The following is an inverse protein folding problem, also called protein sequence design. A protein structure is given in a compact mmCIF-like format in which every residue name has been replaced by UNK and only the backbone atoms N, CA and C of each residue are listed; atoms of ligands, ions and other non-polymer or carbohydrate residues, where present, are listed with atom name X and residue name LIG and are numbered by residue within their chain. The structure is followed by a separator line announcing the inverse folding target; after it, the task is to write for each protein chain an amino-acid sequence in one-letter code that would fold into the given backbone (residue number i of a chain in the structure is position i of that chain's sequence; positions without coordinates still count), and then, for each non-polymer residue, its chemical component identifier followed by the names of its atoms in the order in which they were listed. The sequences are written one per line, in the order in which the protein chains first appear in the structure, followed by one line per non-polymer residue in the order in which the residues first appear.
data_IF_704299279819
#
_entry.id   IF_704299279819
#
_cell.length_a   1.000
_cell.length_b   1.000
_cell.length_c   1.000
_cell.angle_alpha   90.00
_cell.angle_beta   90.00
_cell.angle_gamma   90.00
#
_symmetry.space_group_name_H-M   'P 1'
#
loop_
_entity.id
_entity.type
_entity.pdbx_description
1 polymer ?
#
# COMPACT_ATOMS: atom_id res chain seq x y z
N UNK A 1 -17.21 2.44 18.53
CA UNK A 1 -17.92 2.43 17.39
C UNK A 1 -16.97 1.36 16.40
N UNK A 2 -17.71 0.36 16.00
CA UNK A 2 -17.04 -0.59 15.05
C UNK A 2 -16.89 -0.10 13.80
N UNK A 3 -15.82 -0.24 13.37
CA UNK A 3 -14.85 -0.14 11.80
C UNK A 3 -15.84 -0.74 11.21
N UNK A 4 -16.81 -0.18 10.39
CA UNK A 4 -17.58 -0.71 9.44
C UNK A 4 -16.15 -1.26 8.29
N UNK A 5 -15.77 -0.35 7.92
CA UNK A 5 -15.17 -0.39 6.56
C UNK A 5 -13.65 -1.41 6.33
N UNK A 6 -13.83 -1.93 7.45
CA UNK A 6 -12.93 -3.49 7.50
C UNK A 6 -13.80 -4.98 7.82
N UNK A 7 -12.71 -5.62 6.96
CA UNK A 7 -13.24 -7.02 6.66
C UNK A 7 -13.47 -7.51 7.87
N UNK A 8 -14.45 -8.00 8.39
CA UNK A 8 -14.92 -8.79 9.69
C UNK A 8 -14.46 -10.50 9.53
N UNK A 9 -13.92 -10.83 10.82
CA UNK A 9 -13.64 -12.19 11.15
C UNK A 9 -14.83 -12.90 11.59
N UNK A 10 -15.59 -13.78 10.78
CA UNK A 10 -16.91 -14.44 11.63
C UNK A 10 -16.21 -15.15 12.77
N UNK A 11 -15.44 -16.33 12.15
CA UNK A 11 -15.24 -17.17 12.90
C UNK A 11 -13.88 -17.93 12.22
N UNK A 12 -13.01 -18.71 13.79
CA UNK A 12 -11.74 -18.99 13.70
C UNK A 12 -11.50 -20.55 13.76
N UNK A 13 -10.78 -21.52 12.52
CA UNK A 13 -10.53 -22.69 13.06
C UNK A 13 -9.25 -22.99 12.91
N UNK A 14 -8.48 -23.72 13.89
CA UNK A 14 -7.27 -23.95 14.20
C UNK A 14 -7.15 -25.73 14.36
N UNK A 15 -6.83 -26.23 13.09
CA UNK A 15 -6.26 -27.77 12.94
C UNK A 15 -4.79 -27.86 13.57
N UNK A 16 -4.31 -27.24 13.84
CA UNK A 16 -2.68 -27.26 14.06
C UNK A 16 -1.74 -27.19 12.91
N UNK A 17 -2.16 -27.68 11.71
CA UNK A 17 -1.45 -27.06 10.07
C UNK A 17 -1.74 -26.31 9.20
N UNK A 18 -2.99 -26.31 9.77
CA UNK A 18 -4.13 -24.95 8.91
C UNK A 18 -4.82 -24.37 9.96
N UNK A 19 -4.66 -22.86 9.90
CA UNK A 19 -5.55 -22.15 10.45
C UNK A 19 -6.83 -21.50 9.61
N UNK A 20 -7.80 -21.50 9.56
CA UNK A 20 -8.82 -20.95 8.49
C UNK A 20 -9.79 -19.53 9.51
N UNK A 21 -9.75 -18.62 8.44
CA UNK A 21 -10.20 -17.53 8.68
C UNK A 21 -11.69 -17.12 7.83
N UNK A 22 -12.78 -17.40 8.97
CA UNK A 22 -13.89 -17.06 7.90
C UNK A 22 -14.45 -15.81 8.43
N UNK A 23 -14.50 -15.24 6.96
CA UNK A 23 -14.75 -13.80 6.98
C UNK A 23 -16.12 -13.69 6.31
N UNK A 24 -16.45 -12.15 6.25
CA UNK A 24 -17.44 -12.01 5.57
C UNK A 24 -17.16 -11.88 3.92
N UNK A 25 -18.09 -12.73 3.12
CA UNK A 25 -17.84 -12.62 1.48
C UNK A 25 -18.19 -10.85 1.18
N UNK A 26 -16.97 -10.78 0.30
CA UNK A 26 -16.74 -9.52 -0.32
C UNK A 26 -17.81 -9.77 -1.49
N UNK A 27 -18.53 -10.07 -2.11
CA UNK A 27 -19.32 -10.35 -3.29
C UNK A 27 -19.26 -8.56 -4.56
N UNK A 28 -19.02 -7.67 -3.93
CA UNK A 28 -18.74 -6.32 -4.88
C UNK A 28 -17.62 -6.60 -5.71
N UNK A 29 -16.47 -7.41 -5.32
CA UNK A 29 -15.23 -7.74 -6.03
C UNK A 29 -14.16 -6.13 -6.15
N UNK A 30 -13.40 -6.35 -6.78
CA UNK A 30 -12.37 -4.98 -6.23
C UNK A 30 -12.70 -3.69 -6.72
N UNK A 31 -11.97 -2.76 -5.75
CA UNK A 31 -12.37 -1.54 -6.14
C UNK A 31 -12.14 -0.68 -7.34
N UNK A 32 -11.13 -1.24 -7.53
CA UNK A 32 -10.58 -0.77 -8.74
C UNK A 32 -11.25 -1.08 -10.34
N UNK A 33 -11.31 -2.53 -10.09
CA UNK A 33 -12.93 -3.00 -10.95
C UNK A 33 -14.01 -1.99 -11.81
N UNK A 34 -14.17 -1.87 -10.53
CA UNK A 34 -15.40 -1.86 -10.20
C UNK A 34 -15.09 -0.28 -10.95
N UNK A 35 -14.52 0.67 -10.70
CA UNK A 35 -13.73 2.34 -11.02
C UNK A 35 -13.84 1.96 -11.82
N UNK A 36 -12.97 1.22 -12.90
CA UNK A 36 -12.53 1.26 -14.12
C UNK A 36 -13.63 0.80 -15.18
N UNK A 37 -14.91 1.01 -14.61
CA UNK A 37 -15.90 -0.03 -15.25
C UNK A 37 -17.05 0.73 -15.05
N UNK A 38 -17.13 1.84 -14.39
CA UNK A 38 -17.97 3.20 -14.37
C UNK A 38 -18.36 3.63 -15.31
N UNK A 39 -19.30 4.15 -16.65
CA UNK A 39 -19.57 4.64 -17.23
C UNK A 39 -19.55 6.08 -17.05
N UNK A 40 -19.70 6.80 -15.50
CA UNK A 40 -19.34 7.79 -14.96
C UNK A 40 -18.45 8.04 -13.79
N UNK A 41 -17.34 8.73 -13.99
CA UNK A 41 -16.55 8.64 -12.71
C UNK A 41 -15.61 10.15 -12.87
N UNK A 42 -15.92 10.55 -11.92
CA UNK A 42 -15.09 12.43 -11.61
C UNK A 42 -14.33 12.06 -10.58
N UNK A 43 -13.51 13.39 -10.34
CA UNK A 43 -13.07 13.97 -8.66
C UNK A 43 -14.02 13.92 -7.94
N UNK A 44 -14.96 14.10 -7.76
CA UNK A 44 -16.16 13.70 -6.78
C UNK A 44 -16.31 12.17 -6.47
N UNK A 45 -16.53 11.08 -7.32
CA UNK A 45 -16.51 10.34 -6.85
C UNK A 45 -15.23 9.62 -5.83
N UNK A 46 -14.16 10.11 -7.24
CA UNK A 46 -12.43 9.53 -6.49
C UNK A 46 -12.32 10.20 -4.92
N UNK A 47 -12.96 11.75 -4.92
CA UNK A 47 -12.98 11.64 -3.89
C UNK A 47 -13.15 11.00 -3.01
N UNK A 48 -14.87 10.65 -2.57
CA UNK A 48 -15.60 10.09 -2.43
C UNK A 48 -14.79 8.56 -1.47
N UNK A 49 -14.32 7.75 -2.53
CA UNK A 49 -13.86 6.75 -2.56
C UNK A 49 -12.35 6.73 -1.88
N UNK A 50 -11.35 7.97 -1.64
CA UNK A 50 -10.56 8.18 -1.54
C UNK A 50 -10.80 8.72 0.38
N UNK A 51 -11.54 9.31 0.66
CA UNK A 51 -11.68 10.02 2.07
C UNK A 51 -12.61 8.73 2.52
N UNK A 52 -13.29 7.49 1.95
CA UNK A 52 -13.84 6.13 2.96
C UNK A 52 -12.25 5.43 3.04
N UNK A 53 -11.55 5.83 2.33
CA UNK A 53 -10.23 4.36 2.82
C UNK A 53 -9.17 5.25 3.49
N UNK A 54 -8.97 6.62 2.70
CA UNK A 54 -7.98 6.69 3.95
C UNK A 54 -8.92 7.27 5.80
N UNK A 55 -9.87 7.50 5.56
CA UNK A 55 -10.79 7.48 7.25
C UNK A 55 -10.09 6.32 7.80
N UNK A 56 -10.50 5.37 6.90
CA UNK A 56 -9.80 3.89 7.82
C UNK A 56 -8.51 3.75 8.20
N UNK A 57 -7.47 3.94 6.94
CA UNK A 57 -5.99 3.55 7.66
C UNK A 57 -6.08 4.77 8.46
N UNK A 58 -6.20 6.39 8.64
CA UNK A 58 -6.05 6.95 9.56
C UNK A 58 -6.20 6.18 11.18
N UNK A 59 -7.50 5.81 11.29
CA UNK A 59 -8.47 4.68 11.86
C UNK A 59 -6.85 3.68 12.63
N UNK A 60 -6.88 3.06 11.71
CA UNK A 60 -5.56 2.11 11.71
C UNK A 60 -4.15 2.27 12.24
N UNK A 61 -3.93 3.57 11.93
CA UNK A 61 -2.89 4.55 12.00
C UNK A 61 -2.39 5.01 13.69
N UNK A 62 -3.87 5.45 14.02
CA UNK A 62 -4.24 5.89 15.49
C UNK A 62 -3.70 5.03 16.38
N UNK A 63 -4.41 4.07 15.57
CA UNK A 63 -4.48 2.49 16.67
C UNK A 63 -3.14 1.70 16.67
N UNK A 64 -2.37 2.49 15.97
CA UNK A 64 -0.94 1.49 16.32
C UNK A 64 -0.95 0.67 15.20
N UNK A 65 -1.82 0.06 13.88
CA UNK A 65 -1.73 -0.61 13.56
C UNK A 65 -0.99 -0.16 11.77
N UNK A 66 -0.16 -0.32 11.05
CA UNK A 66 -0.14 -0.51 9.95
C UNK A 66 -0.28 -1.27 8.80
N UNK A 67 -0.88 -1.17 7.57
CA UNK A 67 -1.51 -2.10 6.98
C UNK A 67 0.21 -3.02 5.82
N UNK A 68 0.64 -2.21 5.13
CA UNK A 68 2.21 -2.43 5.02
C UNK A 68 1.40 -3.20 3.85
N UNK A 69 0.59 -3.60 3.13
CA UNK A 69 0.17 -4.27 1.80
C UNK A 69 -1.05 -3.54 1.04
N UNK A 70 -1.13 -2.33 1.13
CA UNK A 70 -2.27 -1.65 0.74
C UNK A 70 -2.63 -1.53 -1.23
N UNK A 71 -2.61 -2.66 -1.26
CA UNK A 71 -2.72 -2.49 -2.52
C UNK A 71 -3.76 -2.94 -3.25
N UNK A 72 -4.67 -1.91 -4.19
CA UNK A 72 -6.15 -2.27 -5.12
C UNK A 72 -6.72 -3.44 -4.82
N UNK A 73 -6.13 -4.44 -5.27
CA UNK A 73 -6.51 -5.82 -4.85
C UNK A 73 -6.96 -6.15 -3.50
N UNK A 74 -6.99 -5.64 -2.68
CA UNK A 74 -6.85 -5.49 -1.02
C UNK A 74 -8.40 -4.99 -0.58
N UNK A 75 -8.81 -3.99 -1.50
CA UNK A 75 -9.93 -3.03 -0.89
C UNK A 75 -11.07 -3.48 -1.74
N UNK A 76 -12.29 -4.03 -1.44
CA UNK A 76 -12.81 -4.48 -1.84
C UNK A 76 -14.42 -4.11 -1.71
N UNK A 77 -15.64 -4.21 -2.44
CA UNK A 77 -16.46 -3.76 -2.16
C UNK A 77 -17.48 -4.86 -1.63
N UNK A 78 -18.30 -4.95 -0.11
CA UNK A 78 -19.16 -6.13 0.59
C UNK A 78 -20.36 -6.26 -0.57
N UNK A 79 -20.84 -5.46 -1.56
CA UNK A 79 -22.03 -5.63 -2.19
C UNK A 79 -22.14 -5.21 -3.43
N UNK A 80 -22.85 -5.37 -4.20
CA UNK A 80 -23.30 -4.61 -5.94
C UNK A 80 -23.93 -3.27 -5.97
N UNK A 81 -23.72 -2.64 -4.73
CA UNK A 81 -24.12 -0.92 -5.18
C UNK A 81 -23.42 0.04 -5.37
N UNK A 82 -21.71 -0.44 -5.20
CA UNK A 82 -21.36 1.02 -5.28
C UNK A 82 -21.03 1.93 -4.66
N UNK A 83 -21.54 1.85 -3.80
CA UNK A 83 -21.84 3.12 -2.31
C UNK A 83 -20.35 2.89 -1.93
N UNK A 84 -19.40 3.72 -2.00
CA UNK A 84 -18.47 4.52 -1.01
C UNK A 84 -18.44 3.33 0.17
N UNK A 85 -19.70 3.36 1.23
CA UNK A 85 -19.72 3.16 2.74
C UNK A 85 -19.24 1.47 2.48
N UNK A 86 -19.44 0.77 1.26
CA UNK A 86 -19.20 -0.63 1.21
C UNK A 86 -18.32 -1.47 1.00
N UNK A 87 -17.04 -0.04 0.77
CA UNK A 87 -15.40 -0.45 0.35
C UNK A 87 -15.05 -1.25 2.05
N UNK A 88 -14.15 -2.00 1.95
CA UNK A 88 -13.54 -2.79 2.77
C UNK A 88 -12.48 -2.72 2.28
N UNK A 89 -11.48 -2.94 3.53
CA UNK A 89 -10.00 -2.62 3.31
C UNK A 89 -9.56 -4.39 4.26
N UNK A 90 -9.12 -5.64 3.16
CA UNK A 90 -9.03 -6.88 3.07
C UNK A 90 -7.39 -7.30 3.35
N UNK A 91 -7.54 -8.25 3.91
CA UNK A 91 -6.06 -8.85 3.55
C UNK A 91 -4.84 -7.94 4.61
N UNK A 92 -5.44 -8.22 6.06
CA UNK A 92 -3.92 -7.70 6.94
C UNK A 92 -2.96 -8.93 7.65
N UNK A 93 -2.41 -10.24 6.17
CA UNK A 93 -1.64 -10.81 6.81
C UNK A 93 -0.08 -10.17 6.66
N UNK A 94 -0.02 -9.12 6.68
CA UNK A 94 1.39 -8.01 6.28
C UNK A 94 1.04 -7.31 7.27
N UNK A 95 -0.28 -6.88 8.15
CA UNK A 95 -0.29 -5.99 8.67
C UNK A 95 0.78 -5.85 10.30
N UNK A 96 0.76 -4.94 11.04
CA UNK A 96 2.05 -5.02 11.77
C UNK A 96 1.21 -3.87 13.12
N UNK A 97 0.91 -4.38 14.34
CA UNK A 97 0.85 -3.39 15.27
C UNK A 97 1.79 -3.47 16.32
N UNK A 98 2.09 -2.08 16.63
CA UNK A 98 2.71 -1.53 17.53
C UNK A 98 2.76 -2.52 19.02
N UNK A 99 3.99 -2.41 19.22
CA UNK A 99 4.14 -3.47 20.80
C UNK A 99 5.41 -3.07 21.50
N UNK A 100 5.37 -2.85 22.59
CA UNK A 100 6.39 -2.29 23.53
C UNK A 100 7.39 -3.87 23.92
N UNK A 101 8.03 -4.19 24.57
CA UNK A 101 9.33 -4.75 24.49
C UNK A 101 8.70 -6.20 25.33
N UNK A 102 7.70 -5.79 26.18
CA UNK A 102 6.70 -6.47 27.22
C UNK A 102 5.86 -7.07 26.39
N UNK A 103 5.54 -6.99 25.36
CA UNK A 103 4.65 -7.53 24.76
C UNK A 103 2.73 -6.47 24.81
N UNK A 104 3.02 -5.64 25.34
CA UNK A 104 1.72 -5.14 25.12
C UNK A 104 1.50 -4.11 24.01
N UNK A 105 0.19 -4.38 23.83
CA UNK A 105 -0.06 -3.04 22.79
C UNK A 105 0.22 -1.56 23.02
N UNK A 106 0.65 -0.63 22.23
CA UNK A 106 1.22 0.72 22.51
C UNK A 106 -0.07 1.43 20.96
N UNK A 107 -0.23 2.44 21.90
CA UNK A 107 -0.89 3.35 20.63
C UNK A 107 0.00 4.48 20.62
N UNK A 108 0.65 5.28 19.45
CA UNK A 108 1.16 6.51 19.34
C UNK A 108 1.00 7.84 20.18
N UNK A 109 -0.28 7.60 20.58
CA UNK A 109 -0.69 8.79 21.35
C UNK A 109 -0.11 8.91 22.50
N UNK A 110 -0.38 7.55 23.00
CA UNK A 110 -0.45 7.31 24.93
C UNK A 110 1.19 7.13 25.58
N UNK A 111 1.96 5.96 24.56
CA UNK A 111 3.19 5.11 25.14
C UNK A 111 4.62 6.16 24.39
N UNK A 112 5.08 7.09 23.44
CA UNK A 112 6.11 7.47 22.63
C UNK A 112 6.95 7.49 23.64
N UNK A 113 6.92 7.96 24.84
CA UNK A 113 8.12 8.00 25.90
C UNK A 113 8.78 7.11 26.19
N UNK A 114 7.76 5.18 25.81
CA UNK A 114 8.74 4.10 26.20
C UNK A 114 8.91 3.30 24.82
N UNK A 115 8.87 3.94 23.49
CA UNK A 115 9.43 3.40 23.01
C UNK A 115 10.82 3.80 21.79
N UNK A 116 11.40 2.14 22.26
CA UNK A 116 12.80 2.52 21.34
C UNK A 116 12.57 3.56 19.88
N UNK A 117 13.22 4.59 19.79
CA UNK A 117 13.38 5.55 17.99
C UNK A 117 13.63 5.17 17.02
N UNK A 118 14.35 3.58 17.06
CA UNK A 118 14.31 3.08 15.48
C UNK A 118 12.94 2.24 15.25
N UNK A 119 11.86 1.93 16.39
CA UNK A 119 11.12 1.48 16.33
C UNK A 119 9.86 1.95 16.03
N UNK A 120 9.99 3.44 16.12
CA UNK A 120 8.94 4.81 16.04
C UNK A 120 9.28 5.12 14.62
N UNK A 121 10.97 5.23 14.19
CA UNK A 121 11.12 5.97 12.87
C UNK A 121 10.52 4.40 11.83
N UNK A 122 10.74 3.39 12.38
CA UNK A 122 9.99 2.36 11.11
C UNK A 122 8.54 1.91 10.71
N UNK A 123 7.88 2.22 12.00
CA UNK A 123 6.37 2.50 12.08
C UNK A 123 6.14 3.74 11.21
N UNK A 124 6.22 4.72 11.41
CA UNK A 124 6.75 6.30 10.69
C UNK A 124 7.13 5.76 9.18
N UNK A 125 8.05 4.96 8.90
CA UNK A 125 8.21 4.63 7.68
C UNK A 125 7.06 3.53 7.03
N UNK A 126 6.65 2.79 8.03
CA UNK A 126 5.37 1.56 7.06
C UNK A 126 3.99 2.50 7.30
N UNK A 127 3.56 3.52 7.87
CA UNK A 127 2.64 4.32 7.92
C UNK A 127 2.65 4.98 6.38
N UNK A 128 3.98 5.74 6.65
CA UNK A 128 4.20 6.72 5.08
C UNK A 128 4.28 5.63 3.88
N UNK A 129 4.26 4.69 3.73
CA UNK A 129 4.17 3.47 2.69
C UNK A 129 2.64 3.38 2.74
N UNK A 130 1.86 3.13 3.43
CA UNK A 130 0.19 2.82 3.42
C UNK A 130 -0.31 4.40 2.58
N UNK A 131 0.15 5.61 3.04
CA UNK A 131 0.32 6.85 2.05
C UNK A 131 0.42 6.55 0.60
N UNK A 132 1.64 6.26 0.62
CA UNK A 132 2.22 6.58 -0.80
C UNK A 132 1.11 5.33 -1.94
N UNK A 133 0.89 4.55 -0.99
CA UNK A 133 -0.26 2.90 -1.68
C UNK A 133 -1.63 3.52 -2.24
N UNK A 134 -2.21 4.81 -1.38
CA UNK A 134 -3.21 5.66 -1.49
C UNK A 134 -2.92 6.58 -2.31
N UNK A 135 -1.79 7.32 -2.22
CA UNK A 135 -1.56 7.97 -3.50
C UNK A 135 -1.39 7.20 -5.23
N UNK A 136 -1.29 6.12 -5.45
CA UNK A 136 -1.09 5.47 -6.48
C UNK A 136 -2.11 5.11 -6.78
N UNK A 137 -3.16 4.50 -5.50
CA UNK A 137 -4.53 4.74 -6.34
C UNK A 137 -5.06 5.63 -6.51
N UNK A 138 -5.18 6.70 -6.08
CA UNK A 138 -5.34 8.21 -6.72
C UNK A 138 -5.17 8.76 -7.81
N UNK A 139 -3.84 8.13 -7.80
CA UNK A 139 -3.16 8.78 -9.43
C UNK A 139 -4.16 7.85 -10.58
N UNK A 140 -4.04 6.31 -10.21
CA UNK A 140 -4.78 5.81 -11.15
C UNK A 140 -6.45 5.98 -11.33
N UNK A 141 -6.70 6.41 -10.27
CA UNK A 141 -8.42 7.04 -10.33
C UNK A 141 -8.31 8.14 -10.93
N UNK A 142 -7.59 8.82 -11.21
CA UNK A 142 -7.86 10.31 -11.74
C UNK A 142 -7.32 10.05 -13.04
N UNK A 143 -6.26 9.40 -13.45
CA UNK A 143 -5.53 9.16 -14.71
C UNK A 143 -5.90 8.41 -16.03
N UNK A 144 -6.54 7.06 -14.83
CA UNK A 144 -6.82 5.85 -15.72
C UNK A 144 -5.83 4.62 -16.11
N UNK A 145 -4.63 4.96 -15.37
CA UNK A 145 -3.65 4.23 -15.55
C UNK A 145 -2.44 4.40 -14.41
N UNK A 146 -1.74 3.64 -14.33
CA UNK A 146 -0.58 3.46 -12.98
C UNK A 146 0.79 4.95 -13.36
N UNK A 147 1.13 5.50 -12.38
CA UNK A 147 1.93 6.14 -12.64
C UNK A 147 3.64 5.88 -12.65
N UNK A 148 3.83 4.47 -12.40
CA UNK A 148 5.36 4.35 -12.44
C UNK A 148 5.75 2.86 -13.37
N UNK A 149 4.13 2.21 -13.63
CA UNK A 149 4.09 0.97 -14.91
C UNK A 149 3.54 1.55 -16.35
N UNK A 150 4.32 1.53 -17.24
CA UNK A 150 3.37 1.69 -18.22
C UNK A 150 2.46 0.30 -19.08
N UNK A 151 2.68 -0.49 -18.24
CA UNK A 151 2.07 -1.95 -18.74
C UNK A 151 2.98 -3.10 -17.82
N UNK A 152 1.91 -4.17 -17.84
CA UNK A 152 2.11 -5.61 -17.01
C UNK A 152 3.76 -5.51 -17.64
N UNK A 153 4.10 -5.72 -18.94
CA UNK A 153 5.76 -5.86 -19.46
C UNK A 153 7.20 -5.11 -19.14
N UNK A 154 6.54 -4.55 -18.23
CA UNK A 154 7.99 -3.41 -17.55
C UNK A 154 8.93 -3.97 -16.75
N UNK A 155 9.80 -3.93 -16.89
CA UNK A 155 10.80 -4.47 -15.71
C UNK A 155 10.47 -3.96 -14.28
N UNK A 156 10.73 -4.67 -13.53
CA UNK A 156 11.08 -4.45 -11.66
C UNK A 156 12.03 -3.20 -11.88
N UNK A 157 13.31 -3.17 -12.67
CA UNK A 157 14.18 -2.56 -12.66
C UNK A 157 13.43 -1.03 -12.76
N UNK A 158 13.25 -1.07 -14.55
CA UNK A 158 12.40 0.35 -14.92
C UNK A 158 11.50 1.25 -14.05
N UNK A 159 10.55 0.17 -13.22
CA UNK A 159 9.52 0.83 -12.45
C UNK A 159 10.29 1.31 -11.35
N UNK A 160 11.11 0.58 -10.43
CA UNK A 160 12.06 1.17 -8.93
C UNK A 160 12.48 2.80 -9.55
N UNK A 161 13.23 2.59 -10.75
CA UNK A 161 14.22 3.74 -11.22
C UNK A 161 13.09 5.00 -11.27
N UNK A 162 11.90 5.00 -12.02
CA UNK A 162 10.52 5.93 -11.85
C UNK A 162 10.33 6.38 -10.40
N UNK A 163 9.97 4.93 -9.75
CA UNK A 163 9.93 5.30 -7.97
C UNK A 163 10.39 6.34 -7.64
N UNK A 164 12.28 5.49 -7.40
CA UNK A 164 12.88 6.57 -7.06
C UNK A 164 13.73 7.70 -7.45
N UNK A 165 13.08 8.17 -8.85
CA UNK A 165 13.20 9.65 -9.30
C UNK A 165 12.16 10.53 -8.74
N UNK A 166 11.10 9.58 -8.06
CA UNK A 166 9.50 10.32 -7.58
C UNK A 166 9.09 11.38 -8.76
N UNK A 167 9.33 11.05 -10.19
CA UNK A 167 8.81 11.67 -11.62
C UNK A 167 7.55 11.11 -11.85
N UNK A 168 6.29 11.49 -11.77
CA UNK A 168 5.04 11.22 -12.73
C UNK A 168 4.60 12.37 -13.27
N UNK A 169 3.98 11.63 -14.52
CA UNK A 169 3.15 12.75 -15.57
C UNK A 169 1.69 13.18 -14.86
N UNK A 170 2.04 14.66 -14.72
CA UNK A 170 0.55 15.44 -14.01
C UNK A 170 -0.02 16.35 -15.73
N UNK A 171 0.38 15.95 -16.14
CA UNK A 171 0.02 16.58 -18.24
C UNK A 171 0.01 15.73 -19.20
N UNK A 172 -1.59 16.00 -19.87
CA UNK A 172 -1.98 15.23 -20.94
C UNK A 172 -3.43 14.37 -20.43
N UNK A 173 -4.10 14.43 -21.47
CA UNK A 173 -5.27 13.51 -21.07
C UNK A 173 -6.12 14.22 -20.18
N UNK A 174 -6.72 13.62 -18.92
CA UNK A 174 -7.53 13.64 -18.28
C UNK A 174 -6.72 14.43 -17.86
N UNK A 175 -5.20 14.95 -16.91
CA UNK A 175 -4.27 16.10 -16.63
C UNK A 175 -4.90 17.16 -16.99
N UNK A 176 -5.23 17.41 -17.83
CA UNK A 176 -5.35 18.91 -18.77
C UNK A 176 -6.90 19.29 -18.14
N UNK A 177 -7.91 18.63 -17.56
CA UNK A 177 -8.70 19.09 -16.65
C UNK A 177 -9.28 19.28 -15.47
N UNK A 178 -8.39 17.75 -14.76
CA UNK A 178 -8.29 17.34 -13.67
C UNK A 178 -7.83 18.48 -12.72
N UNK A 179 -8.59 19.01 -11.51
CA UNK A 179 -8.28 19.86 -10.83
C UNK A 179 -6.53 20.62 -9.99
N UNK A 180 -6.21 21.65 -9.98
CA UNK A 180 -5.00 21.28 -9.10
C UNK A 180 -4.87 21.09 -7.54
N UNK A 181 -5.52 21.46 -6.72
CA UNK A 181 -5.71 21.00 -5.75
C UNK A 181 -5.96 19.43 -6.17
N UNK A 182 -6.19 18.70 -6.85
CA UNK A 182 -5.89 16.87 -6.57
C UNK A 182 -4.15 17.02 -7.10
N UNK A 183 -4.26 17.62 -8.07
CA UNK A 183 -2.57 17.50 -8.11
C UNK A 183 -1.31 17.88 -6.95
N UNK A 184 -1.64 18.84 -6.02
CA UNK A 184 -1.71 19.08 -5.53
C UNK A 184 -1.53 17.87 -4.07
N UNK A 185 -3.16 17.85 -3.62
CA UNK A 185 -2.72 16.57 -2.74
C UNK A 185 -2.10 15.18 -3.32
N UNK A 186 -1.92 15.17 -4.36
CA UNK A 186 -1.48 13.78 -4.93
C UNK A 186 0.49 13.93 -5.40
N UNK A 187 0.71 15.01 -5.63
CA UNK A 187 2.02 16.32 -5.40
C UNK A 187 2.52 15.35 -3.78
N UNK A 188 1.48 15.33 -2.61
CA UNK A 188 1.85 15.44 -1.00
C UNK A 188 2.11 14.21 -0.63
N UNK A 189 1.39 13.23 -1.52
CA UNK A 189 1.08 11.44 -0.96
C UNK A 189 2.16 10.99 -2.11
N UNK A 190 2.61 11.09 -3.44
CA UNK A 190 3.60 10.59 -3.82
C UNK A 190 5.03 11.20 -3.46
N UNK A 191 5.29 11.87 -2.02
CA UNK A 191 6.15 12.51 -2.53
C UNK A 191 7.38 11.19 -1.79
N UNK A 192 8.67 11.33 -2.79
CA UNK A 192 9.78 10.42 -2.35
C UNK A 192 10.39 10.56 -0.93
N UNK A 193 10.27 11.39 -0.54
CA UNK A 193 10.80 11.88 1.49
C UNK A 193 9.66 11.04 1.94
N UNK A 194 9.27 10.01 3.06
CA UNK A 194 8.82 9.89 3.36
C UNK A 194 8.30 10.52 4.97
N UNK A 195 8.92 11.80 5.03
CA UNK A 195 9.13 12.60 5.68
C UNK A 195 8.44 13.91 5.75
N UNK A 196 8.18 13.94 4.24
CA UNK A 196 7.83 15.44 4.08
C UNK A 196 6.52 14.89 3.00
N UNK A 197 5.72 13.53 3.10
CA UNK A 197 4.83 13.10 2.92
C UNK A 197 3.65 13.46 4.09
N UNK A 198 2.40 13.05 3.11
CA UNK A 198 1.34 13.69 3.91
C UNK A 198 0.92 12.14 5.03
N UNK A 199 0.55 12.71 6.34
CA UNK A 199 -0.32 11.15 7.01
C UNK A 199 -1.70 11.36 6.79
N UNK A 200 -2.08 10.09 7.35
CA UNK A 200 -3.63 10.10 6.69
C UNK A 200 -4.86 11.14 7.31
N UNK A 201 -4.54 11.93 7.98
CA UNK A 201 -4.92 12.46 8.80
C UNK A 201 -4.85 13.86 8.21
N UNK A 202 -3.74 13.98 7.63
CA UNK A 202 -3.24 15.21 6.90
C UNK A 202 -3.77 15.39 5.13
N UNK A 203 -4.22 14.30 4.74
CA UNK A 203 -4.65 13.79 3.66
C UNK A 203 -6.18 14.17 3.73
N UNK A 204 -7.15 13.78 4.89
CA UNK A 204 -8.43 14.37 5.61
C UNK A 204 -8.79 15.93 5.29
N UNK A 205 -7.53 16.45 5.61
CA UNK A 205 -7.71 18.09 6.33
C UNK A 205 -7.32 18.48 4.82
N UNK A 206 -6.90 17.88 3.51
CA UNK A 206 -6.85 18.58 2.43
C UNK A 206 -8.09 18.93 1.58
N UNK A 207 -8.01 20.22 1.32
CA UNK A 207 -9.68 20.89 0.54
C UNK A 207 -9.83 20.58 -0.46
N UNK A 208 -9.11 19.23 -1.08
CA UNK A 208 -9.53 18.59 -2.23
C UNK A 208 -10.32 16.97 -1.28
N UNK A 209 -10.31 17.03 0.12
CA UNK A 209 -11.36 16.09 0.50
C UNK A 209 -12.28 17.20 1.29
N UNK A 210 -11.92 17.87 1.77
CA UNK A 210 -13.04 18.56 2.97
C UNK A 210 -14.01 19.32 1.81
N UNK A 211 -13.66 19.72 0.71
CA UNK A 211 -14.39 20.91 -0.37
C UNK A 211 -15.17 19.80 -1.19
N UNK A 212 -15.62 18.39 -1.14
CA UNK A 212 -16.03 17.74 -2.24
C UNK A 212 -16.65 17.93 -3.10
N UNK A 213 -17.65 19.32 -2.85
CA UNK A 213 -19.29 19.51 -3.42
C UNK A 213 -18.84 20.70 -3.97
N UNK A 214 -17.39 21.44 -4.14
CA UNK A 214 -17.14 22.23 -5.12
C UNK A 214 -16.35 21.84 -6.08
N UNK A 215 -16.17 20.12 -6.41
CA UNK A 215 -15.12 19.51 -7.11
C UNK A 215 -16.11 19.57 -8.37
N UNK A 216 -14.99 19.46 -9.38
CA UNK A 216 -15.40 19.18 -10.98
C UNK A 216 -16.28 17.76 -11.01
N UNK A 217 -17.38 17.74 -12.04
CA UNK A 217 -18.36 16.86 -12.53
C UNK A 217 -17.61 16.31 -13.27
N UNK A 218 -16.91 16.90 -14.40
CA UNK A 218 -16.46 16.39 -15.51
C UNK A 218 -16.03 14.79 -15.36
N UNK A 219 -16.50 14.19 -16.38
CA UNK A 219 -16.10 12.63 -16.83
C UNK A 219 -14.95 12.13 -16.97
N UNK A 220 -14.05 11.58 -16.15
CA UNK A 220 -12.57 11.00 -16.52
C UNK A 220 -12.60 10.40 -17.69
N UNK A 221 -11.62 10.37 -18.49
CA UNK A 221 -11.62 9.46 -19.59
C UNK A 221 -10.92 8.29 -19.14
N UNK A 222 -11.32 7.30 -19.54
CA UNK A 222 -10.71 6.04 -19.25
C UNK A 222 -9.92 4.82 -20.53
N UNK A 223 -8.39 4.22 -20.54
CA UNK A 223 -8.32 3.18 -20.65
C UNK A 223 -9.49 2.07 -21.23
N UNK A 224 -9.74 1.71 -22.54
CA UNK A 224 -10.65 0.66 -22.74
C UNK A 224 -10.16 -0.48 -22.06
N UNK A 225 -9.21 -0.63 -22.19
CA UNK A 225 -8.13 -2.16 -20.99
C UNK A 225 -7.73 -2.16 -19.99
N UNK A 226 -9.09 -2.38 -18.69
CA UNK A 226 -9.01 -2.31 -17.62
C UNK A 226 -7.82 -3.60 -17.07
N UNK A 227 -7.67 -4.43 -17.42
CA UNK A 227 -6.24 -5.47 -17.36
C UNK A 227 -5.22 -5.03 -17.51
N UNK A 228 -4.67 -3.95 -18.40
CA UNK A 228 -3.62 -3.17 -18.71
C UNK A 228 -3.19 -2.63 -17.48
N UNK A 229 -4.29 -2.07 -16.74
CA UNK A 229 -4.18 -1.00 -15.45
C UNK A 229 -3.69 -1.77 -14.69
N UNK A 230 -4.87 -3.23 -14.71
CA UNK A 230 -4.06 -4.15 -13.47
C UNK A 230 -2.62 -4.96 -13.07
N UNK A 231 -2.79 -5.21 -14.49
CA UNK A 231 -1.30 -6.18 -14.75
C UNK A 231 0.20 -4.87 -14.55
N UNK A 232 -0.14 -3.52 -14.63
CA UNK A 232 0.51 -2.39 -14.66
C UNK A 232 0.66 -2.23 -13.10
N UNK A 233 -0.07 -2.64 -12.56
CA UNK A 233 -0.17 -1.89 -10.69
C UNK A 233 -0.11 -3.33 -9.98
N UNK A 234 -0.32 -4.67 -10.67
CA UNK A 234 0.37 -6.18 -10.03
C UNK A 234 1.99 -5.52 -10.32
N UNK A 235 2.66 -5.06 -11.48
CA UNK A 235 3.94 -5.08 -11.65
C UNK A 235 4.59 -3.77 -10.78
N UNK A 236 4.27 -3.60 -10.55
CA UNK A 236 4.25 -2.08 -9.59
C UNK A 236 4.60 -2.81 -8.45
N UNK A 237 3.87 -3.54 -7.36
CA UNK A 237 3.82 -3.97 -6.24
C UNK A 237 5.02 -5.24 -6.13
N UNK A 238 4.91 -6.12 -7.43
CA UNK A 238 5.86 -6.62 -7.52
C UNK A 238 7.14 -7.05 -7.32
N UNK A 239 7.43 -5.24 -8.10
CA UNK A 239 8.83 -4.45 -8.15
C UNK A 239 9.03 -4.31 -6.57
N UNK A 240 8.04 -3.24 -5.90
CA UNK A 240 8.24 -3.21 -4.43
C UNK A 240 8.62 -4.61 -3.79
N UNK A 241 8.02 -5.14 -4.01
CA UNK A 241 8.45 -6.35 -2.86
C UNK A 241 9.86 -7.65 -3.38
N UNK A 242 10.51 -7.15 -4.18
CA UNK A 242 11.23 -8.37 -4.79
C UNK A 242 12.73 -7.67 -4.25
N UNK A 243 12.76 -6.58 -3.55
CA UNK A 243 13.97 -6.55 -2.60
C UNK A 243 14.30 -6.75 -1.25
N UNK A 244 14.31 -8.19 -1.55
CA UNK A 244 15.21 -8.93 -0.69
C UNK A 244 16.03 -10.23 -1.32
N UNK A 245 16.93 -10.33 -2.27
CA UNK A 245 17.54 -11.02 -3.03
C UNK A 245 18.57 -11.61 -1.51
N UNK A 246 18.50 -12.20 -0.64
CA UNK A 246 19.45 -12.81 -0.23
C UNK A 246 20.52 -13.26 -0.40
N UNK A 247 22.02 -12.99 -0.30
CA UNK A 247 22.72 -13.42 -0.79
C UNK A 247 22.53 -15.34 -0.72
N UNK A 248 22.86 -15.89 -1.21
CA UNK A 248 23.07 -17.12 -1.78
C UNK A 248 24.09 -17.87 -0.92
N UNK A 249 23.86 -18.60 0.59
CA UNK A 249 24.64 -18.35 0.86
C UNK A 249 25.70 -19.83 0.19
N UNK A 250 27.04 -19.89 0.20
CA UNK A 250 27.72 -20.76 -0.27
C UNK A 250 28.41 -21.41 0.70
N UNK A 251 28.58 -22.65 -0.03
CA UNK A 251 29.00 -24.09 1.02
C UNK A 251 30.24 -23.31 1.97
N UNK A 252 29.84 -23.84 2.70
CA UNK A 252 30.87 -23.44 4.43
C UNK A 252 32.28 -23.65 3.53
N UNK A 253 32.89 -24.37 2.98
CA UNK A 253 33.96 -24.89 2.49
C UNK A 253 34.41 -23.54 1.36
N UNK A 254 33.74 -22.66 1.28
CA UNK A 254 33.73 -21.49 0.46
C UNK A 254 34.48 -19.78 1.73
N UNK A 255 34.04 -20.30 2.76
CA UNK A 255 34.81 -19.57 4.24
C UNK A 255 36.17 -19.65 4.25
N UNK A 256 36.83 -18.86 3.97
CA UNK A 256 38.44 -19.04 4.59
C UNK A 256 38.30 -19.40 5.79
N UNK A 257 37.74 -19.09 6.54
CA UNK A 257 38.18 -19.94 7.94
C UNK A 257 37.91 -21.22 8.07
N UNK A 258 37.18 -21.79 7.28
CA UNK A 258 37.14 -23.66 7.07
C UNK A 258 38.22 -24.14 6.30
N UNK A 259 38.54 -23.42 5.78
CA UNK A 259 39.69 -23.63 4.33
C UNK A 259 41.07 -23.94 5.53
N UNK A 260 40.88 -22.65 6.21
CA UNK A 260 42.03 -22.97 7.09
C UNK A 260 42.01 -24.10 8.12
N UNK A 261 40.57 -24.60 8.34
CA UNK A 261 41.08 -25.93 9.56
C UNK A 261 40.79 -27.10 8.99
N UNK A 262 40.20 -26.90 7.50
CA UNK A 262 40.53 -28.20 6.46
C UNK A 262 41.74 -28.89 6.43
N UNK A 263 42.82 -27.68 6.53
CA UNK A 263 44.53 -27.41 5.39
C UNK A 263 45.48 -28.29 7.21
N UNK A 264 44.92 -27.91 8.25
CA UNK A 264 45.20 -28.16 9.41
C UNK A 264 45.14 -29.82 9.81
N UNK A 265 44.00 -30.47 9.28
CA UNK A 265 43.96 -31.82 9.55
C UNK A 265 44.34 -32.60 8.51
N UNK A 266 44.79 -32.16 7.59
CA UNK A 266 45.91 -32.70 6.57
C UNK A 266 47.01 -32.67 7.23
N UNK A 267 47.73 -31.90 7.81
CA UNK A 267 48.98 -32.11 7.92
C UNK A 267 49.46 -32.37 9.58
N UNK A 268 48.18 -33.35 10.44
CA UNK A 268 48.16 -33.59 11.61
C UNK A 268 48.44 -35.14 11.62
N UNK A 269 48.56 -35.50 10.12
CA UNK A 269 48.49 -36.99 10.58
C UNK A 269 49.58 -38.07 9.64
N UNK A 270 50.41 -37.25 9.00
CA UNK A 270 51.70 -37.40 8.67
C UNK A 270 53.28 -37.44 9.99
N UNK A 271 52.91 -37.77 11.07
CA UNK A 271 54.34 -38.50 11.84
C UNK A 271 54.20 -39.49 12.54
#
# INVERSE_FOLDING_TARGET
GWINDVVCVLQVYDEGRYVYLVTELMKGGELLDRILRQKFFSEREASAVLFTITKTVDYLHCQGVVHRDLKPSNILYMDDSGNPDSIRICDFGFAKQLRGGNGLLLTPCYTANFVAPEVLMRQGYDAACDIWSLGVLLYTMLAGYTPFANGPNDTPEEILLRIGSGKFSLTGGNWDTVSDSSKDLLSHMLHVDPHQRYTAEQVLKHSWITCKDALPHFQLTRHDAPHLVKGAMAATYSALSQKTSQPVLEPVAASSLAQRRSMKKLTSTDM
#
